data_IF_770442210847
#
_entry.id   IF_770442210847
#
_cell.length_a   1.000
_cell.length_b   1.000
_cell.length_c   1.000
_cell.angle_alpha   90.00
_cell.angle_beta   90.00
_cell.angle_gamma   90.00
#
_symmetry.space_group_name_H-M   'P 1'
#
loop_
_entity.id
_entity.type
_entity.pdbx_description
1 polymer ?
#
# COMPACT_ATOMS: atom_id res chain seq x y z
N UNK A 1 -12.37 14.33 -14.41
CA UNK A 1 -12.45 14.11 -12.27
C UNK A 1 -11.21 13.21 -12.65
N UNK A 2 -11.74 11.94 -13.24
CA UNK A 2 -10.05 10.69 -12.52
C UNK A 2 -8.88 11.43 -12.96
N UNK A 3 -9.12 11.68 -14.28
CA UNK A 3 -7.27 11.87 -14.40
C UNK A 3 -6.82 13.31 -13.57
N UNK A 4 -7.40 14.42 -13.10
CA UNK A 4 -7.51 15.25 -12.22
C UNK A 4 -7.07 14.76 -10.90
N UNK A 5 -7.60 14.20 -10.32
CA UNK A 5 -7.51 12.98 -9.19
C UNK A 5 -6.21 12.25 -9.26
N UNK A 6 -6.27 11.69 -10.38
CA UNK A 6 -4.54 11.54 -10.48
C UNK A 6 -3.30 11.61 -10.36
N UNK A 7 -3.51 13.31 -11.05
CA UNK A 7 -2.50 14.19 -10.83
C UNK A 7 -2.83 14.92 -9.73
N UNK A 8 -3.28 15.41 -8.81
CA UNK A 8 -3.77 15.34 -7.53
C UNK A 8 -2.49 14.56 -6.52
N UNK A 9 -3.28 13.08 -6.55
CA UNK A 9 -1.97 12.09 -6.19
C UNK A 9 -0.82 12.45 -6.33
N UNK A 10 -0.24 12.03 -7.80
CA UNK A 10 1.03 12.41 -8.04
C UNK A 10 1.76 13.99 -7.53
N UNK A 11 1.02 14.69 -7.77
CA UNK A 11 1.93 15.64 -7.79
C UNK A 11 1.55 16.07 -5.73
N UNK A 12 1.16 15.76 -5.08
CA UNK A 12 0.75 15.39 -3.75
C UNK A 12 1.89 14.55 -3.04
N UNK A 13 2.19 13.28 -3.49
CA UNK A 13 2.89 12.60 -3.37
C UNK A 13 4.76 12.96 -3.99
N UNK A 14 4.48 13.25 -4.59
CA UNK A 14 5.88 14.02 -5.27
C UNK A 14 6.54 15.46 -4.12
N UNK A 15 5.43 16.27 -3.68
CA UNK A 15 5.53 17.13 -2.89
C UNK A 15 6.04 16.62 -1.91
N UNK A 16 5.12 15.71 -1.16
CA UNK A 16 5.21 15.06 0.63
C UNK A 16 6.92 14.51 0.19
N UNK A 17 7.11 14.03 -0.59
CA UNK A 17 8.84 13.15 -0.71
C UNK A 17 9.96 14.48 -0.36
N UNK A 18 9.55 15.44 -1.48
CA UNK A 18 10.69 16.30 -1.49
C UNK A 18 10.46 17.32 -0.04
N UNK A 19 9.29 17.08 0.80
CA UNK A 19 9.42 17.40 2.40
C UNK A 19 10.15 16.59 3.18
N UNK A 20 9.84 15.64 3.42
CA UNK A 20 9.88 14.45 4.14
C UNK A 20 11.62 13.82 3.93
N UNK A 21 12.01 13.49 2.91
CA UNK A 21 12.93 13.12 2.62
C UNK A 21 14.30 13.63 3.32
N UNK A 22 14.23 14.96 3.36
CA UNK A 22 15.17 15.52 4.14
C UNK A 22 14.84 15.95 5.69
N UNK A 23 14.01 16.09 6.17
CA UNK A 23 13.34 15.71 7.79
C UNK A 23 13.95 14.28 7.79
N UNK A 24 13.56 13.31 6.84
CA UNK A 24 13.76 11.92 7.65
C UNK A 24 15.15 11.40 7.33
N UNK A 25 16.54 12.26 6.65
CA UNK A 25 17.79 12.10 6.98
C UNK A 25 17.78 12.80 8.61
N UNK A 26 17.70 14.01 9.06
CA UNK A 26 17.60 14.60 10.12
C UNK A 26 17.25 13.86 11.47
N UNK A 27 16.60 12.95 11.51
CA UNK A 27 15.95 12.24 12.29
C UNK A 27 16.48 10.91 12.75
N UNK A 28 17.20 10.38 11.79
CA UNK A 28 17.76 9.48 11.05
C UNK A 28 16.81 8.16 11.23
N UNK A 29 15.61 8.45 10.32
CA UNK A 29 14.53 7.46 9.88
C UNK A 29 15.11 7.41 8.56
N UNK A 30 15.74 6.69 8.60
CA UNK A 30 16.69 6.02 7.10
C UNK A 30 17.29 4.41 7.06
N UNK A 31 16.70 3.72 6.13
CA UNK A 31 17.88 2.91 5.86
C UNK A 31 18.73 3.09 5.46
N UNK A 32 20.50 2.32 6.20
CA UNK A 32 21.35 2.35 6.20
C UNK A 32 22.01 1.30 5.20
N UNK A 33 22.67 1.74 4.31
CA UNK A 33 23.47 -0.24 3.51
C UNK A 33 24.32 -0.80 4.48
N UNK A 34 24.37 -1.76 4.61
CA UNK A 34 24.95 -2.95 4.95
C UNK A 34 24.14 -4.55 5.26
N UNK A 35 24.58 -5.49 5.61
CA UNK A 35 24.16 -6.19 5.71
C UNK A 35 23.51 -7.47 4.12
N UNK A 36 22.54 -7.77 4.33
CA UNK A 36 21.07 -8.60 3.65
C UNK A 36 21.22 -8.26 2.11
N UNK A 37 20.80 -6.58 2.62
CA UNK A 37 20.11 -5.82 1.18
C UNK A 37 21.44 -4.86 0.71
N UNK A 38 21.16 -5.28 -0.87
CA UNK A 38 21.73 -4.69 -2.03
C UNK A 38 21.62 -3.26 -2.23
N UNK A 39 21.87 -2.50 -1.08
CA UNK A 39 21.66 -0.54 -1.61
C UNK A 39 22.94 -0.34 -1.63
N UNK A 40 23.42 1.00 -2.39
CA UNK A 40 24.71 1.70 -1.96
C UNK A 40 24.06 2.87 -1.59
N UNK A 41 23.41 3.10 -1.09
CA UNK A 41 23.47 4.98 -0.61
C UNK A 41 21.95 4.21 0.79
N UNK A 42 21.76 5.70 1.92
CA UNK A 42 21.10 5.94 2.69
C UNK A 42 19.70 6.13 2.24
N UNK A 43 18.64 5.84 2.77
CA UNK A 43 17.48 5.78 2.04
C UNK A 43 16.35 6.23 3.01
N UNK A 44 15.68 7.54 2.89
CA UNK A 44 14.70 7.70 3.57
C UNK A 44 13.44 6.91 3.79
N UNK A 45 13.25 6.47 5.19
CA UNK A 45 11.73 5.26 4.67
C UNK A 45 10.24 6.29 5.31
N UNK A 46 9.86 6.88 4.02
CA UNK A 46 8.96 7.81 3.77
C UNK A 46 7.98 7.71 2.80
N UNK A 47 8.18 6.56 1.64
CA UNK A 47 7.48 6.68 1.08
C UNK A 47 5.94 6.10 0.86
N UNK A 48 5.24 5.39 2.17
CA UNK A 48 4.33 5.05 2.73
C UNK A 48 3.79 6.15 3.07
N UNK A 49 4.13 6.79 3.88
CA UNK A 49 3.29 8.18 4.33
C UNK A 49 3.17 9.04 3.07
N UNK A 50 3.81 9.38 2.08
CA UNK A 50 3.99 10.00 1.07
C UNK A 50 2.67 9.56 -0.05
N UNK A 51 2.83 8.50 0.10
CA UNK A 51 1.96 7.22 -1.00
C UNK A 51 0.58 7.16 -0.28
N UNK A 52 0.20 7.41 1.08
CA UNK A 52 -1.16 7.70 1.81
C UNK A 52 -1.54 8.89 1.69
N UNK A 53 -0.79 10.29 1.89
CA UNK A 53 -1.27 11.31 1.74
C UNK A 53 -1.85 11.91 0.46
N UNK A 54 -0.99 11.68 -0.76
CA UNK A 54 -1.28 11.40 -1.50
C UNK A 54 -2.43 10.56 -2.49
N UNK A 55 -2.89 9.70 -1.85
CA UNK A 55 -3.93 8.67 -1.89
C UNK A 55 -5.33 9.55 -1.62
N UNK A 56 -5.08 9.97 0.26
CA UNK A 56 -5.89 11.03 0.83
C UNK A 56 -6.51 11.95 -0.02
N UNK A 57 -5.28 12.68 -0.46
CA UNK A 57 -6.17 14.14 -1.47
C UNK A 57 -6.54 13.80 -2.93
N UNK A 58 -6.55 12.26 -3.34
CA UNK A 58 -6.53 12.00 -4.59
C UNK A 58 -8.03 11.96 -4.18
N UNK A 59 -8.43 10.93 -3.31
CA UNK A 59 -9.89 10.95 -2.81
C UNK A 59 -10.62 11.70 -2.59
N UNK A 60 -10.61 13.20 -2.22
CA UNK A 60 -11.31 14.48 -2.23
C UNK A 60 -11.47 14.69 -3.45
N UNK A 61 -10.95 14.33 -4.61
CA UNK A 61 -11.10 15.01 -5.95
C UNK A 61 -12.67 14.24 -6.76
N UNK A 62 -13.24 12.88 -5.80
CA UNK A 62 -14.19 11.94 -5.95
C UNK A 62 -15.61 12.42 -5.49
N UNK A 63 -16.99 12.90 -6.23
CA UNK A 63 -17.94 13.14 -5.36
C UNK A 63 -18.72 11.73 -5.11
N UNK A 64 -17.90 11.18 -3.89
CA UNK A 64 -18.44 10.43 -3.01
C UNK A 64 -18.02 10.52 -1.28
N UNK A 65 -18.77 9.57 -1.24
CA UNK A 65 -18.81 9.87 0.50
C UNK A 65 -17.18 8.90 0.74
N UNK A 66 -16.51 9.39 2.10
CA UNK A 66 -15.44 9.17 2.33
C UNK A 66 -15.48 8.45 3.49
N UNK A 67 -16.98 8.27 4.28
CA UNK A 67 -17.48 7.31 5.35
C UNK A 67 -17.03 6.33 5.11
N UNK A 68 -17.12 5.55 4.22
CA UNK A 68 -17.07 3.67 4.23
C UNK A 68 -15.44 3.76 4.29
N UNK A 69 -14.76 4.40 3.33
CA UNK A 69 -12.68 4.73 3.50
C UNK A 69 -12.48 4.85 4.90
N UNK A 70 -13.44 5.15 6.08
CA UNK A 70 -12.75 5.24 6.61
C UNK A 70 -11.85 3.64 7.89
N UNK A 71 -12.53 2.75 7.68
CA UNK A 71 -11.79 1.74 8.23
C UNK A 71 -10.61 1.73 7.33
N UNK A 72 -10.34 1.80 6.12
CA UNK A 72 -9.19 1.40 5.27
C UNK A 72 -8.05 2.76 6.02
N UNK A 73 -8.72 3.91 6.29
CA UNK A 73 -7.81 4.90 6.45
C UNK A 73 -7.35 4.65 8.01
N UNK A 74 -8.03 3.59 8.64
CA UNK A 74 -7.02 3.06 10.30
C UNK A 74 -6.50 2.58 10.00
N UNK A 75 -6.76 1.38 9.67
CA UNK A 75 -6.19 0.36 8.89
C UNK A 75 -4.76 0.75 8.19
N UNK A 76 -4.66 1.38 7.49
CA UNK A 76 -3.53 1.71 6.54
C UNK A 76 -2.48 2.89 7.50
N UNK A 77 -3.22 3.97 8.47
CA UNK A 77 -2.51 4.56 9.42
C UNK A 77 -1.63 3.80 10.37
N UNK A 78 -2.85 2.60 10.84
CA UNK A 78 -1.71 1.66 11.81
C UNK A 78 -0.75 1.36 11.49
N UNK A 79 -1.00 0.61 10.42
CA UNK A 79 0.43 -0.39 9.24
C UNK A 79 1.52 0.67 8.97
N UNK A 80 1.28 1.97 8.53
CA UNK A 80 2.53 2.87 8.18
C UNK A 80 3.09 3.55 9.56
N UNK A 81 1.67 3.55 10.95
CA UNK A 81 2.36 3.53 12.26
C UNK A 81 3.70 2.29 12.52
N UNK A 82 3.21 1.65 12.16
CA UNK A 82 4.01 0.31 12.65
C UNK A 82 5.50 0.02 12.22
N UNK A 83 4.97 0.34 10.81
CA UNK A 83 6.29 0.41 9.94
C UNK A 83 7.69 1.66 10.50
N UNK A 84 6.83 2.70 10.90
CA UNK A 84 7.80 3.60 11.11
C UNK A 84 8.56 3.33 12.56
N UNK A 85 7.65 2.62 13.45
CA UNK A 85 8.30 1.60 14.60
C UNK A 85 9.26 0.75 14.50
N UNK A 86 9.03 0.00 13.59
CA UNK A 86 9.80 -1.28 13.15
C UNK A 86 11.36 -0.79 12.82
N UNK A 87 11.05 0.61 11.71
CA UNK A 87 12.11 1.44 11.14
C UNK A 87 13.09 2.01 12.50
N UNK A 88 12.49 2.36 13.43
CA UNK A 88 13.03 3.34 14.50
C UNK A 88 13.47 2.28 15.93
N UNK A 89 13.00 1.25 15.73
CA UNK A 89 12.96 0.71 17.09
C UNK A 89 13.45 -1.00 16.74
N UNK A 90 13.33 -1.43 16.00
CA UNK A 90 13.33 -3.47 15.26
C UNK A 90 12.01 -3.77 16.61
N UNK A 91 11.05 -3.87 16.11
CA UNK A 91 10.06 -4.01 16.52
C UNK A 91 10.03 -6.05 16.52
N UNK A 92 9.65 -6.62 17.61
CA UNK A 92 8.96 -8.06 17.37
C UNK A 92 8.14 -8.24 16.72
N UNK A 93 8.70 -9.03 15.64
CA UNK A 93 7.63 -9.96 14.63
C UNK A 93 6.02 -10.23 15.16
N UNK A 94 5.95 -10.43 16.60
CA UNK A 94 4.84 -10.58 17.28
C UNK A 94 3.85 -9.34 17.30
N UNK A 95 4.74 -8.46 18.10
CA UNK A 95 3.99 -7.54 17.28
C UNK A 95 3.59 -6.74 16.19
N UNK A 96 4.61 -6.51 15.25
CA UNK A 96 4.30 -6.45 13.77
C UNK A 96 2.97 -7.32 13.11
N UNK A 97 2.85 -8.62 13.78
CA UNK A 97 1.78 -9.41 13.20
C UNK A 97 0.51 -9.37 13.74
N UNK A 98 0.62 -9.01 15.11
CA UNK A 98 0.02 -8.11 15.85
C UNK A 98 -0.75 -7.00 15.19
N UNK A 99 0.04 -6.01 14.87
CA UNK A 99 -0.96 -5.15 13.83
C UNK A 99 -1.35 -5.55 12.82
N UNK A 100 -0.71 -6.12 12.39
CA UNK A 100 -1.28 -6.76 10.63
C UNK A 100 -2.40 -7.79 10.72
N UNK A 101 -3.08 -8.06 11.98
CA UNK A 101 -4.25 -8.89 12.33
C UNK A 101 -5.14 -8.08 12.57
N UNK A 102 -4.58 -6.87 13.69
CA UNK A 102 -5.64 -5.56 14.01
C UNK A 102 -6.14 -4.78 12.83
N UNK A 103 -5.56 -4.61 11.68
CA UNK A 103 -5.70 -3.86 10.63
C UNK A 103 -6.76 -5.02 10.04
N UNK A 104 -6.56 -5.83 9.77
CA UNK A 104 -7.35 -6.84 8.95
C UNK A 104 -8.75 -7.21 9.81
N UNK A 105 -8.97 -7.01 10.95
CA UNK A 105 -9.97 -7.50 11.86
C UNK A 105 -10.78 -5.58 11.81
N UNK A 106 -10.11 -4.86 11.56
CA UNK A 106 -10.61 -3.00 11.20
C UNK A 106 -11.54 -3.79 9.86
N UNK A 107 -10.96 -3.88 8.83
CA UNK A 107 -11.58 -4.42 6.91
C UNK A 107 -12.58 -5.54 7.48
N UNK A 108 -12.51 -6.58 8.55
CA UNK A 108 -13.41 -7.05 8.00
C UNK A 108 -14.59 -6.98 8.96
N UNK A 109 -14.55 -7.06 10.43
CA UNK A 109 -15.60 -6.35 11.32
C UNK A 109 -16.09 -5.07 10.97
N UNK A 110 -15.54 -4.38 10.90
CA UNK A 110 -15.66 -2.68 10.53
C UNK A 110 -16.39 -1.96 9.58
N UNK A 111 -15.33 -2.71 8.46
CA UNK A 111 -16.10 -2.56 7.27
C UNK A 111 -16.57 -3.40 6.47
N UNK A 112 -17.03 -4.61 6.87
CA UNK A 112 -17.80 -6.15 6.41
C UNK A 112 -17.04 -6.09 5.02
N UNK A 113 -15.99 -5.83 5.41
CA UNK A 113 -15.55 -6.87 3.96
C UNK A 113 -15.07 -8.25 4.16
N UNK A 114 -15.49 -9.26 4.05
CA UNK A 114 -15.40 -10.45 4.10
C UNK A 114 -15.02 -11.06 2.73
N UNK A 115 -14.15 -12.26 2.72
CA UNK A 115 -14.29 -12.96 1.75
C UNK A 115 -14.85 -14.31 1.89
N UNK A 116 -16.17 -14.74 1.05
CA UNK A 116 -17.51 -15.60 1.80
C UNK A 116 -17.18 -16.60 0.78
N UNK A 117 -16.64 -16.47 -0.80
CA UNK A 117 -16.88 -17.54 -1.48
C UNK A 117 -15.47 -17.22 -2.37
N UNK A 118 -15.11 -18.79 -2.63
CA UNK A 118 -13.71 -18.55 -3.57
C UNK A 118 -13.90 -18.54 -5.10
N UNK A 119 -14.99 -18.88 -5.32
CA UNK A 119 -15.65 -18.90 -6.96
C UNK A 119 -15.67 -20.27 -7.37
N UNK A 120 -15.76 -20.74 -8.51
CA UNK A 120 -14.96 -21.96 -8.93
C UNK A 120 -14.22 -22.11 -9.04
N UNK A 121 -13.06 -22.81 -8.18
CA UNK A 121 -12.01 -22.49 -8.01
C UNK A 121 -11.19 -24.05 -8.89
N UNK A 122 -12.67 -25.06 -8.94
CA UNK A 122 -11.94 -26.32 -9.18
C UNK A 122 -13.08 -27.03 -10.59
N UNK A 123 -13.95 -26.20 -10.99
CA UNK A 123 -15.05 -26.42 -12.43
C UNK A 123 -15.55 -27.36 -11.90
N UNK A 124 -15.43 -27.90 -10.29
CA UNK A 124 -17.10 -28.47 -9.61
C UNK A 124 -17.74 -27.64 -8.66
N UNK A 125 -17.94 -26.63 -8.66
CA UNK A 125 -19.15 -25.73 -8.81
C UNK A 125 -18.40 -24.68 -7.34
N UNK A 126 -19.31 -23.90 -6.72
CA UNK A 126 -18.96 -22.86 -5.71
C UNK A 126 -18.27 -23.29 -4.86
N UNK A 127 -17.18 -22.43 -4.07
CA UNK A 127 -16.43 -22.98 -2.82
C UNK A 127 -16.92 -21.83 -1.87
N UNK A 128 -17.65 -22.35 -1.00
CA UNK A 128 -18.16 -21.24 0.15
C UNK A 128 -17.66 -21.41 1.15
N UNK A 129 -17.23 -20.37 1.97
CA UNK A 129 -16.24 -20.58 2.98
C UNK A 129 -17.12 -20.98 4.37
N UNK A 130 -18.06 -20.25 4.84
CA UNK A 130 -19.10 -20.02 5.78
C UNK A 130 -18.20 -19.59 6.67
N UNK A 131 -18.41 -20.51 8.13
CA UNK A 131 -17.51 -20.61 9.64
C UNK A 131 -15.78 -19.75 8.81
N UNK A 132 -14.87 -20.19 7.73
CA UNK A 132 -13.98 -19.90 7.48
C UNK A 132 -13.51 -18.71 7.15
N UNK A 133 -15.00 -17.85 6.28
CA UNK A 133 -14.74 -16.62 5.79
C UNK A 133 -14.16 -15.34 6.35
N UNK A 134 -13.93 -15.67 7.65
CA UNK A 134 -13.28 -14.42 8.53
C UNK A 134 -11.67 -14.55 8.55
N UNK A 135 -11.62 -16.22 9.35
CA UNK A 135 -9.90 -16.39 9.16
C UNK A 135 -9.37 -16.52 8.05
N UNK A 136 -10.12 -16.86 6.97
CA UNK A 136 -9.46 -16.72 5.75
C UNK A 136 -9.29 -15.58 4.91
N UNK A 137 -10.09 -14.44 5.25
CA UNK A 137 -10.08 -13.10 4.62
C UNK A 137 -8.64 -12.41 5.90
N UNK A 138 -8.54 -12.58 7.12
CA UNK A 138 -7.77 -12.26 7.64
C UNK A 138 -6.20 -12.90 7.18
N UNK A 139 -5.79 -14.21 7.04
CA UNK A 139 -5.23 -14.92 6.10
C UNK A 139 -4.82 -14.05 5.27
N UNK A 140 -5.30 -13.79 3.80
CA UNK A 140 -5.35 -13.49 2.82
C UNK A 140 -4.45 -11.95 3.05
N UNK A 141 -5.36 -10.70 4.06
CA UNK A 141 -5.09 -9.45 4.08
C UNK A 141 -3.55 -9.69 4.63
N UNK A 142 -3.19 -10.16 6.06
CA UNK A 142 -2.30 -10.49 5.98
C UNK A 142 -0.58 -11.21 5.81
N UNK A 143 -1.35 -12.24 4.96
CA UNK A 143 -0.55 -12.83 3.85
C UNK A 143 -0.24 -12.11 3.14
N UNK A 144 -1.21 -10.98 2.04
CA UNK A 144 -0.44 -10.03 0.97
C UNK A 144 0.26 -9.11 1.72
N UNK A 145 0.52 -8.44 2.86
CA UNK A 145 1.30 -7.31 3.72
C UNK A 145 2.28 -7.90 3.69
N UNK A 146 2.62 -9.73 4.79
CA UNK A 146 4.05 -9.78 4.31
C UNK A 146 4.35 -10.33 2.98
N UNK A 147 3.90 -10.90 2.09
CA UNK A 147 4.36 -11.06 1.13
C UNK A 147 4.96 -9.48 0.25
N UNK A 148 3.77 -8.47 0.24
CA UNK A 148 4.57 -7.89 -0.40
C UNK A 148 6.24 -6.45 0.51
N UNK A 149 5.90 -6.86 1.95
CA UNK A 149 7.15 -6.78 2.55
C UNK A 149 8.24 -7.82 2.49
N UNK A 150 8.43 -8.77 2.01
CA UNK A 150 9.29 -9.70 1.29
C UNK A 150 9.72 -9.76 -0.12
N UNK A 151 9.01 -8.87 -1.15
CA UNK A 151 9.09 -8.20 -2.16
C UNK A 151 10.16 -7.09 -2.23
N UNK A 152 10.28 -6.51 -1.21
CA UNK A 152 11.18 -4.96 -0.77
C UNK A 152 12.33 -5.05 -0.98
N UNK A 153 13.39 -6.00 -1.67
CA UNK A 153 14.27 -6.11 -1.52
C UNK A 153 15.46 -5.37 -2.56
N UNK A 154 14.72 -4.79 -3.51
CA UNK A 154 15.76 -4.04 -4.85
C UNK A 154 14.79 -2.33 -5.22
N UNK A 155 15.65 -1.64 -5.76
CA UNK A 155 14.90 -0.68 -5.93
C UNK A 155 13.61 -0.38 -7.06
N UNK A 156 12.67 -0.21 -6.87
CA UNK A 156 11.63 0.12 -8.12
C UNK A 156 10.96 -1.06 -8.22
N UNK A 157 11.26 -2.27 -7.93
CA UNK A 157 11.38 -3.66 -8.08
C UNK A 157 9.56 -3.89 -7.27
N UNK A 158 9.58 -3.62 -5.75
CA UNK A 158 8.25 -4.25 -5.01
C UNK A 158 7.14 -2.79 -5.92
N UNK A 159 7.63 -1.74 -5.86
CA UNK A 159 6.43 -0.46 -5.94
C UNK A 159 5.96 -0.91 -8.09
N UNK A 160 7.30 -1.35 -8.36
CA UNK A 160 6.27 -1.40 -9.81
C UNK A 160 5.21 -3.10 -9.85
N UNK A 161 6.00 -3.88 -9.40
CA UNK A 161 4.97 -5.08 -8.70
C UNK A 161 3.82 -4.54 -8.18
N UNK A 162 3.59 -3.55 -7.69
CA UNK A 162 2.32 -3.51 -6.53
C UNK A 162 1.51 -2.46 -7.57
N UNK A 163 2.18 -1.77 -8.61
CA UNK A 163 1.38 -1.15 -9.72
C UNK A 163 1.00 -1.91 -10.81
N UNK A 164 1.63 -3.07 -11.20
CA UNK A 164 0.83 -3.72 -11.86
C UNK A 164 -0.02 -4.64 -11.70
N UNK A 165 0.08 -5.29 -10.47
CA UNK A 165 -1.19 -5.52 -9.61
C UNK A 165 -2.33 -5.12 -9.52
N UNK A 166 -2.35 -2.99 -9.17
CA UNK A 166 -2.89 -2.67 -8.98
C UNK A 166 -3.85 -2.10 -10.13
N UNK A 167 -3.03 -2.24 -11.26
CA UNK A 167 -3.70 -2.03 -12.77
C UNK A 167 -4.70 -3.49 -13.15
N UNK A 168 -4.01 -4.38 -12.49
CA UNK A 168 -4.87 -5.56 -12.96
C UNK A 168 -6.22 -5.41 -12.32
N UNK A 169 -6.09 -5.06 -11.32
CA UNK A 169 -7.34 -5.07 -10.01
C UNK A 169 -8.29 -4.06 -10.98
N UNK A 170 -7.98 -2.63 -11.13
CA UNK A 170 -8.68 -1.82 -11.37
C UNK A 170 -9.44 -2.82 -12.71
N UNK A 171 -8.85 -2.69 -13.66
CA UNK A 171 -9.02 -3.78 -14.80
C UNK A 171 -9.95 -4.75 -14.70
N UNK A 172 -10.10 -5.46 -13.69
CA UNK A 172 -10.91 -6.23 -13.41
C UNK A 172 -12.55 -5.47 -12.41
N UNK A 173 -12.06 -4.80 -11.90
CA UNK A 173 -13.03 -3.90 -11.09
C UNK A 173 -13.80 -3.63 -12.25
N UNK A 174 -13.52 -2.44 -13.05
CA UNK A 174 -14.04 -2.34 -14.34
C UNK A 174 -14.95 -2.98 -14.80
N UNK A 175 -13.94 -3.90 -15.47
CA UNK A 175 -15.09 -5.44 -15.97
C UNK A 175 -16.43 -5.92 -15.36
N UNK A 176 -16.02 -5.34 -13.94
CA UNK A 176 -17.16 -6.25 -12.97
C UNK A 176 -18.35 -5.28 -12.71
N UNK A 177 -18.53 -4.00 -13.47
CA UNK A 177 -19.40 -2.97 -13.37
C UNK A 177 -19.01 -2.01 -12.29
N UNK A 178 -17.63 -2.02 -11.10
CA UNK A 178 -17.52 -1.71 -10.03
C UNK A 178 -16.99 0.05 -10.36
N UNK A 179 -17.11 0.57 -11.28
CA UNK A 179 -16.69 1.58 -11.31
C UNK A 179 -16.43 2.61 -10.20
N UNK A 180 -17.00 2.16 -8.55
CA UNK A 180 -16.28 3.80 -7.92
C UNK A 180 -15.30 3.15 -7.65
N UNK A 181 -14.87 1.80 -7.25
CA UNK A 181 -13.76 0.72 -6.80
C UNK A 181 -12.54 0.89 -7.97
N UNK A 182 -12.62 0.91 -8.78
CA UNK A 182 -11.87 0.97 -10.29
C UNK A 182 -11.84 2.36 -10.18
N UNK A 183 -12.04 3.64 -10.01
CA UNK A 183 -11.80 4.81 -9.80
C UNK A 183 -10.46 4.74 -8.54
N UNK A 184 -11.14 4.48 -7.39
CA UNK A 184 -10.05 4.55 -6.42
C UNK A 184 -8.66 3.59 -6.52
N UNK A 185 -8.98 2.48 -6.86
CA UNK A 185 -7.48 2.22 -7.21
C UNK A 185 -6.48 2.66 -8.34
N UNK A 186 -7.48 3.46 -9.55
CA UNK A 186 -6.56 4.25 -10.35
C UNK A 186 -6.00 5.61 -9.80
N UNK A 187 -6.86 5.96 -8.50
CA UNK A 187 -6.51 6.84 -7.39
C UNK A 187 -5.05 7.01 -7.21
N UNK A 188 -5.17 5.36 -6.67
CA UNK A 188 -3.71 4.99 -5.50
C UNK A 188 -2.78 4.41 -6.65
N UNK A 189 -2.83 4.08 -7.54
CA UNK A 189 -2.10 3.97 -8.89
C UNK A 189 -1.58 5.47 -9.25
N UNK A 190 -2.02 6.65 -8.92
CA UNK A 190 -1.91 8.02 -9.63
C UNK A 190 -0.87 8.22 -8.49
N UNK A 191 -0.96 7.56 -6.87
CA UNK A 191 -0.27 8.44 -5.58
C UNK A 191 1.03 7.32 -6.11
N UNK A 192 1.24 6.17 -6.06
CA UNK A 192 2.15 5.22 -6.33
C UNK A 192 3.13 5.70 -7.29
N UNK A 193 2.38 6.30 -8.47
CA UNK A 193 3.68 7.34 -9.72
C UNK A 193 4.37 7.86 -8.95
N UNK A 194 3.97 8.85 -8.29
CA UNK A 194 4.74 9.84 -7.66
C UNK A 194 5.64 8.97 -6.73
N UNK A 195 5.52 8.09 -6.07
CA UNK A 195 6.28 7.58 -5.30
C UNK A 195 7.54 7.08 -6.14
N UNK A 196 7.23 5.93 -7.24
CA UNK A 196 8.08 4.95 -8.19
C UNK A 196 8.95 6.44 -8.60
N UNK A 197 8.75 7.11 -9.09
CA UNK A 197 9.36 8.46 -9.83
C UNK A 197 10.79 8.76 -8.71
N UNK A 198 10.56 8.52 -7.22
CA UNK A 198 11.55 8.81 -6.45
C UNK A 198 12.44 7.53 -6.52
N UNK A 199 11.57 6.21 -6.60
CA UNK A 199 12.34 5.25 -5.75
C UNK A 199 12.44 4.72 -6.91
N UNK A 200 12.52 4.72 -8.45
CA UNK A 200 13.15 3.97 -9.64
C UNK A 200 14.47 4.31 -9.95
N UNK A 201 15.44 3.60 -9.74
CA UNK A 201 17.13 4.08 -10.33
C UNK A 201 16.95 4.01 -12.06
N UNK A 202 16.62 5.39 -12.04
CA UNK A 202 16.62 5.63 -13.55
C UNK A 202 17.85 5.38 -14.92
N UNK A 203 18.77 5.45 -14.11
CA UNK A 203 20.29 5.42 -14.58
C UNK A 203 20.94 4.66 -13.23
N UNK A 204 22.26 4.29 -14.05
CA UNK A 204 23.50 3.40 -13.03
C UNK A 204 24.20 4.20 -11.77
N UNK A 205 24.10 6.00 -12.22
CA UNK A 205 24.79 6.84 -11.51
C UNK A 205 23.67 7.55 -10.85
N UNK A 206 22.21 7.41 -10.77
CA UNK A 206 20.94 7.79 -10.21
C UNK A 206 20.48 6.68 -9.00
N UNK A 207 21.30 6.42 -8.05
CA UNK A 207 20.62 5.59 -6.84
C UNK A 207 19.14 6.11 -6.61
N UNK A 208 18.34 5.07 -6.12
CA UNK A 208 17.00 5.62 -5.35
C UNK A 208 17.27 6.46 -4.35
N UNK A 209 15.55 7.32 -4.07
CA UNK A 209 16.31 8.10 -3.18
C UNK A 209 15.40 7.66 -1.95
N UNK A 210 14.60 6.91 -2.06
CA UNK A 210 13.47 6.79 -1.46
C UNK A 210 12.89 5.04 -1.95
#
# INVERSE_FOLDING_TARGET
MIFFGCLIGIITTAMCLRILMPIAERIHLVDLPGGRKQHESVKPLVGGIAIFIGFACAMLSLPISLIGYRPFALGGLLLIFMGILDDMHEVSPHARFGAEIVSALIMTVWASIVITNLGDLFFTGEIRLGFFSIPFTIFAIVGLINAVNMLDGSDGLAGSLIFVQLFLLALTAFLAHLIVEAKVIVLLMGALLGFLYFNFPFSKKRTARV
#
